data_IF_466879541832
#
_entry.id   IF_466879541832
#
_cell.length_a   1.000
_cell.length_b   1.000
_cell.length_c   1.000
_cell.angle_alpha   90.00
_cell.angle_beta   90.00
_cell.angle_gamma   90.00
#
_symmetry.space_group_name_H-M   'P 1'
#
loop_
_entity.id
_entity.type
_entity.pdbx_description
1 polymer ?
#
# COMPACT_ATOMS: atom_id res chain seq x y z
N UNK A 1 -16.65 1.59 14.49
CA UNK A 1 -16.53 3.23 13.62
C UNK A 1 -17.17 2.95 12.52
N UNK A 2 -17.13 1.48 11.41
CA UNK A 2 -18.12 1.54 10.28
C UNK A 2 -19.23 2.94 10.51
N UNK A 3 -20.25 1.79 11.07
CA UNK A 3 -21.57 2.69 10.99
C UNK A 3 -21.28 3.99 11.25
N UNK A 4 -20.91 4.67 11.94
CA UNK A 4 -20.27 6.14 12.15
C UNK A 4 -20.22 6.98 10.72
N UNK A 5 -19.52 6.37 9.58
CA UNK A 5 -19.23 7.26 8.73
C UNK A 5 -19.78 6.43 6.87
N UNK A 6 -19.84 4.81 7.24
CA UNK A 6 -20.29 4.44 5.84
C UNK A 6 -21.02 4.99 5.13
N UNK A 7 -21.84 5.83 5.72
CA UNK A 7 -22.83 6.47 4.83
C UNK A 7 -22.26 7.91 4.22
N UNK A 8 -21.21 8.02 4.44
CA UNK A 8 -20.41 9.43 4.09
C UNK A 8 -20.24 8.97 2.19
N UNK A 9 -20.69 10.43 1.31
CA UNK A 9 -20.20 9.74 -0.12
C UNK A 9 -18.69 10.22 -0.25
N UNK A 10 -18.00 10.62 0.51
CA UNK A 10 -16.65 10.72 0.56
C UNK A 10 -15.75 9.07 1.01
N UNK A 11 -16.49 8.29 1.64
CA UNK A 11 -15.69 6.71 1.87
C UNK A 11 -15.98 6.03 0.56
N UNK A 12 -14.98 5.69 0.17
CA UNK A 12 -14.86 4.37 -1.55
C UNK A 12 -14.66 3.25 -0.36
N UNK A 13 -13.59 2.91 0.26
CA UNK A 13 -13.18 1.66 0.53
C UNK A 13 -12.66 1.36 2.12
N UNK A 14 -12.61 0.07 2.34
CA UNK A 14 -12.35 -0.01 4.31
C UNK A 14 -10.83 -0.29 3.54
N UNK A 15 -9.73 0.32 4.45
CA UNK A 15 -8.41 -0.60 4.16
C UNK A 15 -8.48 -1.08 5.72
N UNK A 16 -7.78 -2.27 6.10
CA UNK A 16 -8.21 -3.26 7.16
C UNK A 16 -6.42 -3.95 7.51
N UNK A 17 -5.81 -3.60 8.23
CA UNK A 17 -4.29 -3.50 8.39
C UNK A 17 -3.59 -2.83 7.07
N UNK A 18 -2.18 -2.36 7.75
CA UNK A 18 -1.32 -2.10 7.08
C UNK A 18 0.36 -2.46 7.18
N UNK A 19 1.17 -2.83 6.44
CA UNK A 19 2.00 -3.62 6.06
C UNK A 19 1.72 -4.43 7.16
N UNK A 20 1.08 -5.41 7.99
CA UNK A 20 0.82 -6.58 8.70
C UNK A 20 2.11 -7.55 9.25
N UNK A 21 2.35 -8.10 7.90
CA UNK A 21 3.72 -8.88 7.54
C UNK A 21 4.53 -8.26 8.17
N UNK A 22 5.27 -7.06 7.98
CA UNK A 22 6.46 -6.59 8.46
C UNK A 22 6.52 -6.19 10.10
N UNK A 23 5.18 -5.50 10.38
CA UNK A 23 4.96 -5.05 11.80
C UNK A 23 3.99 -6.18 13.13
N UNK A 24 4.20 -7.13 12.57
CA UNK A 24 3.36 -7.68 13.11
C UNK A 24 1.61 -7.33 14.62
N UNK A 25 1.13 -6.51 12.97
CA UNK A 25 -0.37 -5.52 13.59
C UNK A 25 0.07 -5.13 14.66
N UNK A 26 1.66 -4.39 14.85
CA UNK A 26 1.71 -3.39 15.73
C UNK A 26 1.91 -3.89 17.34
N UNK A 27 1.10 -5.21 17.39
CA UNK A 27 0.98 -6.05 18.67
C UNK A 27 2.13 -7.28 18.80
N UNK A 28 3.14 -7.36 18.44
CA UNK A 28 4.41 -8.39 18.05
C UNK A 28 3.30 -10.02 17.56
N UNK A 29 2.31 -10.05 16.98
CA UNK A 29 2.09 -11.12 16.12
C UNK A 29 2.42 -11.64 15.29
N UNK A 30 2.23 -12.93 15.44
CA UNK A 30 3.14 -13.57 14.40
C UNK A 30 2.02 -13.59 13.41
N UNK A 31 2.75 -13.61 12.05
CA UNK A 31 1.66 -13.55 10.57
C UNK A 31 0.47 -14.35 10.83
N UNK A 32 0.21 -15.64 10.80
CA UNK A 32 -0.83 -16.44 11.09
C UNK A 32 -1.95 -15.66 12.06
N UNK A 33 -0.99 -15.38 12.97
CA UNK A 33 -2.59 -14.43 14.11
C UNK A 33 -2.60 -13.30 13.75
N UNK A 34 -1.87 -11.94 12.75
CA UNK A 34 -2.31 -10.90 11.70
C UNK A 34 -3.37 -11.30 10.85
N UNK A 35 -2.73 -12.54 10.27
CA UNK A 35 -3.95 -12.97 9.07
C UNK A 35 -5.11 -13.24 9.05
N UNK A 36 -5.31 -13.99 10.79
CA UNK A 36 -6.48 -14.13 11.10
C UNK A 36 -7.15 -12.84 11.52
N UNK A 37 -6.86 -11.64 12.11
CA UNK A 37 -7.14 -11.13 12.95
C UNK A 37 -7.38 -10.08 11.47
N UNK A 38 -6.95 -9.76 10.27
CA UNK A 38 -7.28 -9.18 9.44
C UNK A 38 -8.51 -9.87 8.63
N UNK A 39 -8.83 -11.59 8.64
CA UNK A 39 -9.54 -11.81 8.18
C UNK A 39 -10.84 -11.47 9.49
N UNK A 40 -10.90 -11.47 10.00
CA UNK A 40 -11.79 -11.20 11.19
C UNK A 40 -12.53 -9.59 11.14
N UNK A 41 -11.80 -8.55 10.85
CA UNK A 41 -11.83 -7.23 10.59
C UNK A 41 -12.44 -7.17 9.26
N UNK A 42 -11.84 -7.90 8.50
CA UNK A 42 -12.60 -7.44 6.91
C UNK A 42 -13.99 -8.15 6.80
N UNK A 43 -14.50 -9.51 7.39
CA UNK A 43 -15.88 -9.80 8.01
C UNK A 43 -16.55 -8.98 8.69
N UNK A 44 -15.86 -8.34 9.77
CA UNK A 44 -16.73 -7.20 10.51
C UNK A 44 -17.26 -6.14 9.56
N UNK A 45 -16.38 -5.36 8.68
CA UNK A 45 -16.36 -4.69 7.81
C UNK A 45 -17.29 -4.51 6.70
N UNK A 46 -17.04 -6.10 6.40
CA UNK A 46 -18.20 -6.07 5.33
C UNK A 46 -19.55 -6.36 5.71
N UNK A 47 -19.90 -7.21 6.92
CA UNK A 47 -21.13 -7.32 7.69
C UNK A 47 -22.00 -5.79 8.09
N UNK A 48 -21.10 -4.48 8.20
CA UNK A 48 -21.82 -3.95 8.69
C UNK A 48 -22.03 -2.84 7.64
N UNK A 49 -21.49 -2.78 6.50
CA UNK A 49 -21.30 -2.38 5.19
C UNK A 49 -21.02 -3.33 4.18
N UNK A 50 -22.30 -3.06 3.60
CA UNK A 50 -22.02 -4.42 2.31
C UNK A 50 -21.87 -3.22 0.71
N UNK A 51 -21.72 -2.45 1.33
CA UNK A 51 -21.95 -0.82 -0.39
C UNK A 51 -19.87 -0.73 -0.47
N UNK A 52 -19.17 -0.83 0.27
CA UNK A 52 -18.13 -0.87 -0.09
C UNK A 52 -17.03 -1.76 0.11
N UNK A 53 -16.12 -1.95 -0.47
CA UNK A 53 -15.41 -2.80 -0.52
C UNK A 53 -14.45 -3.15 0.33
N UNK A 54 -13.52 -3.91 0.68
CA UNK A 54 -12.48 -4.16 1.91
C UNK A 54 -11.21 -4.32 1.34
N UNK A 55 -10.24 -3.71 1.57
CA UNK A 55 -8.96 -3.55 0.89
C UNK A 55 -8.07 -4.46 2.42
N UNK A 56 -6.92 -4.61 2.30
CA UNK A 56 -5.63 -5.17 3.12
C UNK A 56 -4.60 -4.11 1.89
N UNK A 57 -3.59 -3.30 3.39
CA UNK A 57 -2.01 -3.32 2.29
C UNK A 57 -1.60 -4.48 2.91
N UNK A 58 -0.09 -4.61 1.94
CA UNK A 58 1.04 -5.56 2.78
C UNK A 58 1.44 -5.00 2.22
N UNK A 59 3.04 -5.18 3.04
CA UNK A 59 4.42 -5.03 2.82
C UNK A 59 4.78 -5.99 1.00
N UNK A 60 4.82 -5.27 0.37
CA UNK A 60 4.88 -5.54 -1.34
C UNK A 60 4.16 -6.93 -1.49
N UNK A 61 4.24 -7.22 -2.80
CA UNK A 61 3.27 -8.64 -3.14
C UNK A 61 3.04 -9.41 -2.25
N UNK A 62 1.86 -10.13 -2.05
CA UNK A 62 1.56 -11.22 -0.98
C UNK A 62 2.01 -12.59 -2.30
N UNK A 63 2.08 -13.80 -1.06
CA UNK A 63 2.11 -14.96 -1.83
C UNK A 63 0.82 -15.30 -1.96
N UNK A 64 0.57 -16.43 -3.28
CA UNK A 64 -1.08 -17.05 -3.71
C UNK A 64 -1.58 -17.71 -2.35
N UNK A 65 -0.98 -18.24 -1.45
CA UNK A 65 -1.47 -18.76 -0.53
C UNK A 65 -2.38 -17.54 0.40
N UNK A 66 -1.69 -16.56 1.44
CA UNK A 66 -2.19 -15.50 1.50
C UNK A 66 -3.36 -14.68 1.01
N UNK A 67 -3.48 -14.85 -0.54
CA UNK A 67 -4.42 -14.29 -1.10
C UNK A 67 -5.97 -14.91 -1.05
N UNK A 68 -5.51 -16.97 -1.41
CA UNK A 68 -6.37 -17.68 -0.64
C UNK A 68 -7.03 -17.83 0.76
N UNK A 69 -6.24 -17.58 1.58
CA UNK A 69 -6.60 -17.39 2.88
C UNK A 69 -7.51 -16.50 2.98
N UNK A 70 -7.10 -14.94 2.87
CA UNK A 70 -7.93 -14.08 2.85
C UNK A 70 -8.54 -13.43 1.39
N UNK A 71 -9.31 -14.42 0.79
CA UNK A 71 -9.95 -14.42 0.06
C UNK A 71 -11.44 -13.31 -0.53
N UNK A 72 -11.51 -13.31 1.34
CA UNK A 72 -12.69 -12.00 1.23
C UNK A 72 -12.04 -10.45 1.62
N UNK A 73 -10.86 -10.24 0.93
CA UNK A 73 -10.47 -9.04 0.79
C UNK A 73 -10.52 -8.71 -0.90
N UNK A 74 -11.39 -7.67 -0.91
CA UNK A 74 -11.61 -7.51 -2.47
C UNK A 74 -11.11 -6.40 -3.21
N UNK A 75 -9.73 -6.10 -2.66
CA UNK A 75 -8.58 -4.79 -3.09
C UNK A 75 -7.36 -4.90 -2.58
N UNK A 76 -5.81 -5.37 -3.01
CA UNK A 76 -5.04 -5.39 -2.27
C UNK A 76 -4.53 -4.21 -2.50
N UNK A 77 -3.84 -3.41 -1.77
CA UNK A 77 -2.57 -2.45 -1.43
C UNK A 77 -1.26 -3.36 -1.36
N UNK A 78 -0.35 -2.48 -1.95
CA UNK A 78 0.96 -2.62 -1.85
C UNK A 78 1.69 -1.51 -1.29
N UNK A 79 2.31 -2.25 -0.40
CA UNK A 79 3.48 -0.73 0.26
C UNK A 79 4.65 -1.00 -0.64
N UNK A 80 5.46 0.33 -1.19
CA UNK A 80 7.02 0.21 -2.63
C UNK A 80 8.10 0.98 -2.21
N UNK A 81 9.09 0.98 -1.71
CA UNK A 81 10.20 1.68 -1.30
C UNK A 81 11.28 1.15 -2.06
N UNK A 82 11.97 0.45 -3.01
CA UNK A 82 12.64 0.64 -3.76
C UNK A 82 13.35 1.46 -5.04
N UNK A 83 13.61 2.68 -4.43
CA UNK A 83 14.42 3.60 -5.16
C UNK A 83 13.14 4.30 -6.79
N UNK A 84 14.01 4.00 -7.83
CA UNK A 84 12.84 4.55 -8.82
C UNK A 84 11.37 4.15 -9.46
N UNK A 85 11.66 2.84 -9.63
CA UNK A 85 10.36 2.11 -10.29
C UNK A 85 10.00 1.53 -8.94
N UNK A 86 8.76 0.22 -9.54
CA UNK A 86 8.26 -0.63 -9.21
C UNK A 86 8.67 -1.83 -9.95
N UNK A 87 9.88 -1.85 -10.30
CA UNK A 87 10.38 -3.01 -10.64
C UNK A 87 10.35 -3.80 -9.68
N UNK A 88 10.24 -5.40 -9.77
CA UNK A 88 10.77 -6.62 -8.83
C UNK A 88 12.51 -6.05 -8.90
N UNK A 89 13.08 -5.88 -8.22
CA UNK A 89 14.57 -6.21 -7.57
C UNK A 89 15.88 -5.68 -8.14
N UNK A 90 15.77 -4.08 -7.65
CA UNK A 90 17.52 -4.26 -7.88
C UNK A 90 17.39 -4.10 -6.02
N UNK A 91 18.00 -5.54 -6.30
CA UNK A 91 19.35 -5.75 -4.61
C UNK A 91 20.32 -4.77 -4.93
N UNK A 92 20.13 -3.56 -3.93
CA UNK A 92 21.37 -2.56 -4.01
C UNK A 92 22.11 -3.27 -3.33
N UNK A 93 23.10 -4.25 -4.62
CA UNK A 93 24.80 -4.42 -4.02
C UNK A 93 24.59 -4.29 -1.79
N UNK A 94 24.50 -5.19 -0.93
CA UNK A 94 25.24 -5.39 0.27
C UNK A 94 25.55 -6.56 0.46
N UNK A 95 24.39 -7.75 0.38
CA UNK A 95 24.89 -9.59 0.55
C UNK A 95 23.54 -9.83 -0.13
N UNK A 96 24.25 -10.86 -0.78
CA UNK A 96 23.51 -11.99 -1.31
C UNK A 96 22.69 -11.89 -2.63
N UNK A 97 22.80 -11.14 -3.61
CA UNK A 97 21.77 -11.91 -5.21
C UNK A 97 21.22 -13.04 -4.97
N UNK A 98 19.95 -13.26 -4.67
CA UNK A 98 19.05 -14.31 -5.45
C UNK A 98 17.57 -13.30 -6.34
N UNK A 99 17.79 -13.26 -7.43
CA UNK A 99 17.03 -12.67 -8.22
C UNK A 99 15.69 -13.50 -8.19
N UNK A 100 14.62 -13.44 -8.02
CA UNK A 100 13.46 -14.28 -8.31
C UNK A 100 12.54 -13.87 -8.79
N UNK A 101 12.48 -12.11 -9.35
CA UNK A 101 11.44 -11.31 -9.68
C UNK A 101 12.35 -10.74 -11.26
N UNK A 102 11.31 -11.11 -12.51
CA UNK A 102 12.14 -10.30 -13.74
C UNK A 102 10.96 -8.99 -13.96
N UNK A 103 10.19 -8.92 -13.61
CA UNK A 103 8.64 -7.96 -13.75
C UNK A 103 8.69 -7.58 -13.08
N UNK A 104 7.78 -6.34 -13.35
CA UNK A 104 7.50 -4.97 -12.80
C UNK A 104 6.35 -5.68 -11.88
N UNK A 105 6.23 -5.26 -10.47
CA UNK A 105 4.82 -5.54 -9.20
C UNK A 105 3.50 -5.48 -10.41
N UNK A 106 3.43 -4.34 -11.32
CA UNK A 106 1.84 -4.78 -12.12
C UNK A 106 1.61 -5.95 -12.93
N UNK A 107 2.71 -6.46 -13.60
CA UNK A 107 3.06 -7.40 -14.41
C UNK A 107 3.22 -8.94 -13.26
N UNK A 108 3.27 -8.84 -12.21
CA UNK A 108 3.82 -9.87 -11.33
C UNK A 108 2.21 -10.04 -10.74
N UNK A 109 1.53 -9.05 -10.16
CA UNK A 109 0.33 -9.09 -9.57
C UNK A 109 -0.64 -9.50 -10.92
N UNK A 110 -0.57 -9.02 -11.80
CA UNK A 110 -1.65 -9.82 -13.04
C UNK A 110 -1.84 -10.97 -13.56
N UNK A 111 -0.39 -11.90 -13.08
CA UNK A 111 0.02 -13.09 -13.04
C UNK A 111 -0.52 -13.79 -11.94
N UNK A 112 -0.96 -13.33 -10.88
CA UNK A 112 -1.18 -14.08 -9.26
C UNK A 112 -2.82 -14.01 -8.96
N UNK A 113 -3.26 -12.55 -9.02
CA UNK A 113 -4.82 -12.31 -9.07
C UNK A 113 -5.55 -11.64 -10.11
N UNK A 114 -6.71 -11.65 -10.40
CA UNK A 114 -7.73 -11.23 -10.66
C UNK A 114 -8.37 -9.94 -10.19
N UNK A 115 -7.83 -9.63 -8.87
CA UNK A 115 -8.71 -8.62 -8.21
C UNK A 115 -7.65 -7.31 -8.48
N UNK A 116 -8.30 -6.19 -8.24
CA UNK A 116 -7.71 -5.01 -8.11
C UNK A 116 -6.60 -4.52 -7.17
N UNK A 117 -5.47 -3.73 -8.00
CA UNK A 117 -4.00 -3.67 -7.29
C UNK A 117 -4.11 -1.97 -6.43
N UNK A 118 -3.87 -1.66 -5.38
CA UNK A 118 -2.95 0.08 -5.65
C UNK A 118 -2.07 -0.07 -5.18
N UNK A 119 -0.88 0.79 -4.93
CA UNK A 119 0.07 1.60 -4.44
C UNK A 119 -0.16 1.75 -3.17
N UNK A 120 -0.67 0.93 -2.11
CA UNK A 120 -0.66 2.17 -0.85
C UNK A 120 0.38 3.09 -0.07
N UNK A 121 1.42 2.66 -0.54
CA UNK A 121 2.36 3.73 0.05
C UNK A 121 3.58 3.48 -1.06
N UNK A 122 4.07 4.97 -1.59
CA UNK A 122 5.20 4.80 -2.38
C UNK A 122 5.84 6.28 -2.38
N UNK A 123 7.28 6.33 -2.40
CA UNK A 123 8.05 8.28 -2.24
C UNK A 123 9.26 7.78 -2.25
N UNK A 124 9.64 9.17 -1.59
CA UNK A 124 11.16 9.14 -1.06
C UNK A 124 11.33 10.28 -0.09
N UNK A 125 12.30 10.24 0.93
CA UNK A 125 12.15 11.30 1.74
C UNK A 125 13.22 12.76 1.45
N UNK A 126 13.07 13.47 1.46
CA UNK A 126 13.97 14.47 0.93
C UNK A 126 14.93 14.55 1.62
N UNK A 127 15.82 13.88 2.37
CA UNK A 127 17.39 13.98 3.23
C UNK A 127 17.99 12.61 2.30
N UNK A 128 19.08 13.36 2.00
CA UNK A 128 20.89 12.33 1.51
C UNK A 128 21.51 12.45 2.94
N UNK A 129 21.21 11.04 3.33
CA UNK A 129 22.43 10.69 4.35
C UNK A 129 24.06 10.42 4.16
N UNK A 130 23.94 10.41 2.54
CA UNK A 130 25.47 10.51 2.17
C UNK A 130 26.61 11.77 1.91
N UNK A 131 25.54 12.96 2.01
CA UNK A 131 25.90 14.48 2.14
C UNK A 131 25.07 15.02 3.06
N UNK A 132 24.68 14.42 4.13
CA UNK A 132 23.81 15.13 5.68
C UNK A 132 23.58 16.49 4.68
N UNK A 133 22.26 16.40 3.89
CA UNK A 133 21.76 17.32 3.08
C UNK A 133 20.40 16.85 2.56
N UNK A 134 20.02 17.85 2.32
CA UNK A 134 18.65 17.87 1.74
C UNK A 134 18.70 18.00 -0.08
N UNK A 135 18.20 16.96 -0.50
CA UNK A 135 17.93 16.76 -1.97
C UNK A 135 16.49 16.74 -2.40
N UNK A 136 16.05 17.50 -2.54
CA UNK A 136 14.78 18.15 -3.11
C UNK A 136 14.45 17.73 -4.77
N UNK A 137 15.59 17.68 -5.12
CA UNK A 137 14.99 17.14 -6.73
C UNK A 137 15.28 15.75 -6.88
N UNK A 138 16.13 15.59 -6.26
CA UNK A 138 15.90 13.49 -5.59
C UNK A 138 14.59 12.98 -5.26
N UNK A 139 13.71 13.94 -4.21
CA UNK A 139 12.78 13.55 -3.70
C UNK A 139 11.58 13.61 -4.99
N UNK A 140 11.63 14.92 -5.80
CA UNK A 140 10.42 15.43 -6.53
C UNK A 140 10.86 14.39 -8.21
N UNK A 141 12.20 14.22 -8.47
CA UNK A 141 12.22 12.84 -9.38
C UNK A 141 11.61 11.60 -8.90
N UNK A 142 11.74 10.96 -7.58
CA UNK A 142 10.98 9.82 -7.45
C UNK A 142 9.46 9.52 -7.27
N UNK A 143 8.97 10.96 -6.86
CA UNK A 143 7.63 10.90 -6.73
C UNK A 143 7.04 11.08 -7.82
N UNK A 144 7.94 12.16 -8.85
CA UNK A 144 7.29 12.17 -10.19
C UNK A 144 7.10 10.67 -10.83
N UNK A 145 8.24 9.89 -10.78
CA UNK A 145 8.34 9.01 -12.09
C UNK A 145 7.81 7.68 -11.03
N UNK A 146 7.55 7.62 -9.86
CA UNK A 146 6.24 6.45 -9.17
C UNK A 146 5.06 7.31 -9.39
N UNK A 147 4.76 8.24 -9.18
CA UNK A 147 3.49 8.38 -9.74
C UNK A 147 2.97 8.28 -11.42
N UNK A 148 4.03 8.25 -12.37
CA UNK A 148 3.88 8.26 -13.77
C UNK A 148 3.61 6.99 -13.79
N UNK A 149 4.69 5.63 -13.34
CA UNK A 149 4.39 3.91 -13.33
C UNK A 149 2.80 3.79 -13.26
N UNK A 150 2.44 3.95 -12.01
CA UNK A 150 1.43 3.85 -11.18
C UNK A 150 -0.07 4.06 -12.47
N UNK A 151 0.34 5.91 -12.77
CA UNK A 151 -0.73 6.10 -14.15
C UNK A 151 -0.78 5.11 -15.08
N UNK A 152 0.79 5.19 -16.12
CA UNK A 152 0.84 4.04 -16.73
C UNK A 152 0.26 2.92 -16.47
N UNK A 153 -0.04 2.33 -15.64
CA UNK A 153 -1.01 0.53 -14.92
C UNK A 153 -2.16 1.01 -14.95
N UNK A 154 -2.58 2.23 -15.37
CA UNK A 154 -3.82 2.20 -14.71
C UNK A 154 -5.05 1.28 -15.19
N UNK A 155 -6.40 0.68 -14.17
CA UNK A 155 -7.10 -0.27 -15.03
C UNK A 155 -8.18 0.49 -15.82
N UNK A 156 -8.05 1.52 -15.73
CA UNK A 156 -9.16 2.42 -16.75
C UNK A 156 -8.95 2.37 -17.95
N UNK A 157 -9.71 2.03 -19.08
CA UNK A 157 -10.09 2.08 -20.26
C UNK A 157 -9.64 0.19 -20.52
N UNK A 158 -8.32 0.31 -21.05
CA UNK A 158 -7.88 -0.54 -21.98
C UNK A 158 -7.01 -1.55 -21.26
N UNK A 159 -6.06 -1.23 -20.26
CA UNK A 159 -5.17 -1.73 -19.77
C UNK A 159 -3.98 -1.42 -18.83
N UNK A 160 -4.54 -2.45 -17.77
CA UNK A 160 -3.16 -2.53 -16.23
C UNK A 160 -4.13 -3.06 -14.99
N UNK A 161 -3.56 -3.26 -13.86
CA UNK A 161 -3.97 -4.09 -13.01
C UNK A 161 -3.91 -2.80 -11.97
N UNK A 162 -3.71 -1.48 -11.81
CA UNK A 162 -3.50 -0.10 -10.83
C UNK A 162 -4.76 0.65 -10.95
N UNK A 163 -5.78 0.45 -9.58
CA UNK A 163 -6.74 1.40 -9.53
C UNK A 163 -6.14 2.65 -8.89
N UNK A 164 -5.21 2.86 -8.73
CA UNK A 164 -3.90 4.25 -8.27
C UNK A 164 -2.93 3.81 -6.98
N UNK A 165 -2.64 4.94 -6.45
CA UNK A 165 -2.01 5.06 -5.28
C UNK A 165 -1.85 5.96 -4.01
N UNK A 166 -1.32 5.91 -3.16
CA UNK A 166 -1.25 7.01 -2.25
C UNK A 166 -0.16 7.55 -1.95
N UNK A 167 0.84 8.29 -2.24
CA UNK A 167 1.72 8.71 -1.86
C UNK A 167 2.29 9.46 -0.36
N UNK A 168 3.46 9.05 0.31
CA UNK A 168 3.61 8.72 1.32
C UNK A 168 4.90 10.14 1.53
N UNK A 169 4.84 11.14 1.84
CA UNK A 169 2.69 11.41 2.59
C UNK A 169 2.39 13.12 2.37
N UNK A 170 2.20 13.33 2.62
CA UNK A 170 1.20 14.85 2.72
C UNK A 170 1.99 15.98 3.55
N UNK A 171 2.74 15.75 4.48
CA UNK A 171 3.42 16.60 4.97
C UNK A 171 4.41 15.98 6.15
N UNK A 172 5.56 16.57 6.29
CA UNK A 172 6.23 16.10 7.57
C UNK A 172 5.97 15.91 8.63
N UNK A 173 6.34 14.89 9.82
CA UNK A 173 6.36 14.43 10.94
C UNK A 173 6.94 14.17 11.50
N UNK A 174 7.57 15.43 12.65
CA UNK A 174 8.42 15.45 12.84
C UNK A 174 8.56 14.63 14.55
N UNK A 175 7.45 13.60 14.39
CA UNK A 175 7.68 12.63 15.91
C UNK A 175 7.77 11.44 15.38
N UNK A 176 8.12 11.32 14.21
CA UNK A 176 8.82 9.99 13.51
C UNK A 176 10.00 9.43 13.61
N UNK A 177 10.70 9.98 14.34
CA UNK A 177 12.10 9.44 14.51
C UNK A 177 12.25 9.17 16.06
N UNK A 178 11.82 7.92 15.91
CA UNK A 178 11.96 7.38 17.37
C UNK A 178 12.92 7.39 18.44
N UNK A 179 14.48 8.15 18.34
CA UNK A 179 15.28 8.57 18.67
C UNK A 179 15.18 10.11 18.67
N UNK A 180 14.23 11.22 18.07
CA UNK A 180 13.97 12.60 18.07
C UNK A 180 12.77 12.90 18.87
N UNK A 181 12.56 14.46 18.59
CA UNK A 181 11.63 14.65 19.22
C UNK A 181 10.55 15.74 18.51
N UNK A 182 9.76 15.87 18.65
CA UNK A 182 8.39 16.76 18.15
C UNK A 182 8.54 18.36 17.77
N UNK A 183 9.70 18.85 18.42
CA UNK A 183 10.05 20.25 17.62
C UNK A 183 11.61 20.40 17.08
N UNK A 184 12.12 19.00 16.69
CA UNK A 184 12.83 19.33 15.67
C UNK A 184 12.85 18.51 14.40
N UNK A 185 13.57 18.52 13.18
CA UNK A 185 13.51 18.15 12.21
C UNK A 185 14.24 17.06 12.48
N UNK A 186 14.48 15.81 12.92
CA UNK A 186 15.55 14.69 12.91
C UNK A 186 15.63 13.92 11.57
N UNK A 187 17.09 13.54 11.52
CA UNK A 187 17.19 12.82 10.51
C UNK A 187 18.04 11.36 10.45
N UNK A 188 17.90 10.68 11.90
CA UNK A 188 18.60 9.60 12.01
C UNK A 188 18.29 7.82 11.29
N UNK A 189 17.91 8.36 10.00
CA UNK A 189 17.41 7.19 9.19
C UNK A 189 18.09 5.75 9.69
N UNK A 190 17.03 5.02 9.26
CA UNK A 190 17.38 3.42 9.26
C UNK A 190 17.71 2.96 8.06
N UNK A 191 19.11 1.98 8.54
CA UNK A 191 19.03 0.96 7.21
C UNK A 191 18.90 -0.45 7.08
N UNK A 192 17.62 -0.57 6.65
CA UNK A 192 17.13 -1.68 6.12
C UNK A 192 17.41 -2.51 4.64
N UNK A 193 18.45 -2.41 4.56
CA UNK A 193 19.62 -2.81 3.06
C UNK A 193 18.68 -2.70 1.85
N UNK A 194 17.26 -1.68 2.13
CA UNK A 194 16.72 -1.36 1.05
C UNK A 194 15.90 -0.09 1.04
N UNK A 195 15.46 0.69 0.32
CA UNK A 195 14.39 1.98 0.77
C UNK A 195 14.46 2.67 -0.62
N UNK A 196 13.73 3.98 -0.16
CA UNK A 196 13.55 4.99 -0.83
C UNK A 196 14.60 5.66 -1.87
N UNK A 197 14.46 6.09 -2.86
CA UNK A 197 15.49 6.56 -3.69
C UNK A 197 16.15 7.90 -2.89
N UNK A 198 17.23 8.19 -3.00
CA UNK A 198 18.57 8.01 -3.68
C UNK A 198 19.40 7.35 -2.75
N UNK A 199 19.17 7.26 -1.84
CA UNK A 199 20.38 6.69 -0.55
C UNK A 199 19.80 5.05 -0.13
N UNK A 200 18.76 5.04 -0.63
CA UNK A 200 18.17 3.50 0.35
C UNK A 200 17.90 3.91 2.30
N UNK A 201 18.17 4.83 2.16
CA UNK A 201 17.72 4.91 3.65
C UNK A 201 16.23 5.82 3.87
N UNK A 202 15.54 5.41 5.18
CA UNK A 202 14.28 5.66 5.60
C UNK A 202 14.48 6.89 6.75
N UNK A 203 14.71 8.40 6.13
CA UNK A 203 14.98 9.43 7.16
C UNK A 203 13.32 9.70 7.18
N UNK A 204 12.55 9.08 8.52
CA UNK A 204 10.95 8.98 8.52
C UNK A 204 10.24 10.47 8.75
N UNK A 205 10.60 11.54 8.94
CA UNK A 205 10.15 13.04 8.95
C UNK A 205 10.59 13.91 7.57
N UNK A 206 11.18 13.08 6.48
CA UNK A 206 11.57 13.74 5.47
C UNK A 206 10.80 13.49 4.55
N UNK A 207 9.34 12.86 4.60
CA UNK A 207 8.82 12.21 3.28
C UNK A 207 7.48 13.35 2.80
N UNK A 208 7.20 14.30 3.39
CA UNK A 208 6.31 15.26 3.12
C UNK A 208 5.81 15.85 1.49
N UNK A 209 5.46 16.04 0.80
CA UNK A 209 5.26 16.51 -0.51
C UNK A 209 5.02 18.12 0.04
N UNK A 210 4.51 18.54 1.42
CA UNK A 210 5.07 19.48 2.17
C UNK A 210 5.63 19.89 3.47
N UNK A 211 6.39 20.97 3.86
CA UNK A 211 7.30 20.88 4.79
C UNK A 211 5.70 20.71 6.12
N UNK A 212 6.26 20.93 7.38
CA UNK A 212 5.98 21.14 8.97
C UNK A 212 4.76 22.00 8.79
N UNK A 213 5.15 22.97 8.00
CA UNK A 213 4.87 23.99 8.26
C UNK A 213 3.27 24.74 6.52
N UNK A 214 3.27 23.01 6.25
CA UNK A 214 2.58 23.22 4.71
C UNK A 214 2.90 23.71 3.52
N UNK A 215 4.25 24.65 3.58
CA UNK A 215 4.93 24.63 2.46
C UNK A 215 5.27 23.75 1.18
N UNK A 216 5.23 24.24 0.55
CA UNK A 216 5.23 23.07 -1.38
C UNK A 216 6.29 22.53 -1.32
N UNK A 217 6.66 21.43 -1.22
CA UNK A 217 8.18 21.06 -1.67
C UNK A 217 7.99 20.69 -3.18
N UNK A 218 9.19 20.98 -3.83
CA UNK A 218 9.49 20.15 -5.31
C UNK A 218 8.57 19.54 -6.14
N UNK A 219 8.78 18.31 -4.95
CA UNK A 219 8.00 17.09 -5.07
C UNK A 219 6.45 16.98 -5.50
N UNK A 220 5.69 17.88 -4.35
CA UNK A 220 4.62 18.89 -4.19
C UNK A 220 4.16 18.88 -5.74
N UNK A 221 4.71 19.27 -6.32
CA UNK A 221 5.13 20.00 -8.12
C UNK A 221 5.00 19.07 -9.21
N UNK A 222 5.68 17.79 -8.60
CA UNK A 222 6.47 17.22 -9.70
C UNK A 222 4.82 15.79 -9.52
N UNK A 223 4.52 15.73 -8.44
CA UNK A 223 3.24 15.04 -8.26
C UNK A 223 2.60 15.53 -8.74
N UNK A 224 1.75 16.68 -8.65
CA UNK A 224 0.76 17.48 -9.11
C UNK A 224 0.90 17.96 -11.21
N UNK A 225 2.01 17.27 -11.67
CA UNK A 225 2.59 17.93 -12.79
C UNK A 225 2.00 16.42 -13.55
N UNK A 226 1.68 15.33 -13.14
CA UNK A 226 1.49 14.04 -13.63
C UNK A 226 0.44 14.07 -14.26
N UNK A 227 -0.11 13.50 -15.12
CA UNK A 227 -1.05 13.25 -16.03
C UNK A 227 -2.14 12.55 -15.77
N UNK A 228 -3.80 12.53 -15.25
CA UNK A 228 -4.36 11.61 -14.42
C UNK A 228 -5.41 10.84 -15.53
N UNK A 229 -5.27 9.90 -15.62
CA UNK A 229 -5.82 9.21 -16.38
C UNK A 229 -7.40 9.39 -16.67
N UNK A 230 -7.97 9.47 -17.85
CA UNK A 230 -9.45 10.28 -17.87
C UNK A 230 -10.24 9.23 -18.15
N UNK A 231 -11.27 9.32 -17.40
CA UNK A 231 -12.73 7.97 -17.21
C UNK A 231 -13.54 8.97 -18.36
N UNK A 232 -12.95 7.99 -19.41
CA UNK A 232 -14.27 8.79 -20.85
C UNK A 232 -15.47 7.58 -20.77
N UNK A 233 -15.95 7.09 -19.68
CA UNK A 233 -17.06 6.43 -19.74
C UNK A 233 -17.14 4.49 -20.19
N UNK A 234 -17.65 4.15 -20.01
CA UNK A 234 -17.97 2.59 -20.66
C UNK A 234 -18.26 2.90 -21.88
N UNK A 235 -18.09 1.77 -23.16
CA UNK A 235 -18.39 1.44 -23.92
C UNK A 235 -19.77 1.51 -23.37
N UNK A 236 -20.91 1.65 -24.66
CA UNK A 236 -22.02 1.15 -24.10
C UNK A 236 -22.01 0.07 -24.29
N UNK A 237 -22.58 -1.12 -23.58
CA UNK A 237 -22.95 -2.58 -23.72
C UNK A 237 -23.30 -2.94 -24.90
N UNK A 238 -22.55 -2.80 -26.08
CA UNK A 238 -22.94 -3.26 -27.67
C UNK A 238 -21.86 -3.66 -28.10
N UNK A 239 -21.43 -5.37 -28.35
CA UNK A 239 -20.97 -6.12 -28.70
C UNK A 239 -20.02 -7.42 -27.59
N UNK A 240 -20.29 -7.93 -27.29
CA UNK A 240 -19.93 -8.82 -26.28
C UNK A 240 -18.23 -8.67 -25.96
N UNK A 241 -17.98 -9.01 -24.88
CA UNK A 241 -16.35 -9.27 -24.68
C UNK A 241 -16.85 -10.40 -24.12
N UNK A 242 -16.02 -11.65 -23.70
CA UNK A 242 -16.24 -12.58 -23.05
C UNK A 242 -16.00 -12.52 -21.67
N UNK A 243 -17.18 -12.98 -20.75
CA UNK A 243 -16.91 -12.98 -19.10
C UNK A 243 -15.86 -13.19 -19.18
N UNK A 244 -14.50 -12.70 -17.86
CA UNK A 244 -14.11 -13.73 -17.26
C UNK A 244 -14.49 -15.42 -16.82
N UNK A 245 -13.74 -16.72 -17.15
CA UNK A 245 -14.41 -17.68 -16.95
C UNK A 245 -13.92 -17.91 -15.36
N UNK A 246 -15.79 -18.11 -14.63
CA UNK A 246 -16.09 -18.04 -13.62
C UNK A 246 -14.74 -19.42 -13.11
N UNK A 247 -14.27 -18.80 -11.96
CA UNK A 247 -13.27 -20.01 -11.32
C UNK A 247 -13.85 -20.36 -10.29
N UNK A 248 -13.62 -21.62 -10.56
CA UNK A 248 -14.29 -22.81 -10.07
C UNK A 248 -14.10 -23.12 -8.02
N UNK A 249 -15.53 -23.03 -7.62
CA UNK A 249 -14.88 -22.98 -6.27
C UNK A 249 -14.67 -24.18 -6.03
N UNK A 250 -13.93 -24.67 -4.76
CA UNK A 250 -13.18 -25.72 -4.37
C UNK A 250 -14.36 -26.66 -3.89
N UNK A 251 -13.89 -27.81 -3.28
CA UNK A 251 -15.13 -28.87 -2.70
C UNK A 251 -15.49 -28.33 -1.25
N UNK A 252 -16.50 -28.35 -0.37
CA UNK A 252 -16.63 -28.17 0.65
C UNK A 252 -15.79 -28.69 1.39
N UNK A 253 -14.61 -28.44 2.16
CA UNK A 253 -14.14 -29.45 3.42
C UNK A 253 -15.05 -29.33 4.60
N UNK A 254 -15.51 -30.63 5.26
CA UNK A 254 -15.67 -30.55 6.59
C UNK A 254 -15.57 -29.43 7.51
N UNK A 255 -16.28 -28.88 8.38
CA UNK A 255 -16.32 -27.96 9.23
C UNK A 255 -15.65 -29.08 10.97
N UNK A 256 -14.89 -28.79 11.37
CA UNK A 256 -14.65 -28.92 12.51
C UNK A 256 -14.82 -27.96 13.50
N UNK A 257 -15.29 -28.04 14.33
CA UNK A 257 -16.05 -27.25 15.57
C UNK A 257 -15.60 -26.43 16.36
N UNK A 258 -15.51 -24.74 16.13
CA UNK A 258 -14.77 -23.98 17.08
C UNK A 258 -15.45 -24.02 18.48
N UNK A 259 -14.65 -23.63 19.41
CA UNK A 259 -15.06 -23.96 20.90
C UNK A 259 -15.55 -21.82 21.18
N UNK A 260 -16.27 -22.13 22.05
CA UNK A 260 -17.29 -20.46 22.20
C UNK A 260 -16.45 -19.66 22.84
N UNK A 261 -17.35 -18.32 22.24
CA UNK A 261 -16.30 -16.96 22.21
C UNK A 261 -16.55 -16.67 23.85
N UNK A 262 -15.18 -16.54 24.28
CA UNK A 262 -15.16 -15.27 25.40
C UNK A 262 -14.78 -13.90 25.10
N UNK A 263 -16.00 -12.68 26.23
CA UNK A 263 -16.10 -11.61 25.84
C UNK A 263 -14.88 -10.86 25.90
N UNK A 264 -14.55 -9.68 24.96
CA UNK A 264 -13.63 -9.48 25.53
C UNK A 264 -14.49 -8.09 25.79
N UNK A 265 -13.92 -7.44 26.63
CA UNK A 265 -14.74 -5.80 27.60
C UNK A 265 -13.69 -4.92 27.45
N UNK A 266 -13.49 -3.94 26.77
CA UNK A 266 -12.06 -2.73 27.05
C UNK A 266 -11.31 -2.56 25.98
N UNK A 267 -11.55 -2.02 24.72
CA UNK A 267 -11.14 -1.66 23.39
C UNK A 267 -10.52 -0.21 23.36
N UNK A 268 -10.16 0.30 24.32
CA UNK A 268 -9.94 2.15 24.02
C UNK A 268 -8.33 2.11 23.18
N UNK A 269 -9.19 2.66 21.70
CA UNK A 269 -8.20 3.38 20.85
C UNK A 269 -7.43 4.50 21.11
N UNK A 270 -6.00 4.96 21.12
CA UNK A 270 -5.40 5.24 20.94
C UNK A 270 -5.32 5.95 19.44
N UNK A 271 -5.61 7.41 18.98
CA UNK A 271 -4.94 8.16 17.59
C UNK A 271 -4.06 8.41 17.16
#
# INVERSE_FOLDING_TARGET
KVNAVKDHPAILMWVVGNEWNYNGCYDELTHDQCLGYVREAAKIAKRLDSKHPVASIYGRLPQAEVLEELSIIDVWGVNYYHGLNFTSEIEAVFWKTERNGTGNVFDEWEKLSGKPLFIGEYGADAWDTRYDALDYEAQALAVGDLTREIMNNTSLESGGVCIGGMVFEFADEWWKDATGTPFTHDHHGNDWGSGPWPDFRYNEEWWGLLDIDRQPRPAYHAFKGVSRPVYRGRPSEAAGAPRPAAVASPAKAKAASAPPPRRLEGLTVQV
#
